data_IF_244623317743
#
_entry.id   IF_244623317743
#
_cell.length_a   1.000
_cell.length_b   1.000
_cell.length_c   1.000
_cell.angle_alpha   90.00
_cell.angle_beta   90.00
_cell.angle_gamma   90.00
#
_symmetry.space_group_name_H-M   'P 1'
#
loop_
_entity.id
_entity.type
_entity.pdbx_description
1 polymer ?
#
# COMPACT_ATOMS: atom_id res chain seq x y z
N UNK A 1 -33.64 3.41 -12.10
CA UNK A 1 -32.74 3.53 -11.40
C UNK A 1 -31.56 2.72 -11.43
N UNK A 2 -30.51 2.89 -12.43
CA UNK A 2 -29.71 1.65 -13.06
C UNK A 2 -28.72 1.15 -12.12
N UNK A 3 -28.44 -0.05 -12.14
CA UNK A 3 -27.60 -0.93 -11.04
C UNK A 3 -25.97 0.10 -10.89
N UNK A 4 -25.80 0.24 -9.69
CA UNK A 4 -24.35 0.51 -9.52
C UNK A 4 -23.50 -0.12 -9.35
N UNK A 5 -23.57 -1.41 -9.60
CA UNK A 5 -22.82 -2.74 -9.51
C UNK A 5 -21.21 -2.81 -10.15
N UNK A 6 -21.06 -1.78 -11.44
CA UNK A 6 -20.52 -1.90 -11.97
C UNK A 6 -18.54 -1.09 -12.06
N UNK A 7 -19.33 -0.18 -10.68
CA UNK A 7 -18.01 0.80 -10.16
C UNK A 7 -17.17 0.21 -9.16
N UNK A 8 -17.36 -1.31 -8.69
CA UNK A 8 -16.37 -2.37 -8.01
C UNK A 8 -15.69 -2.70 -8.85
N UNK A 9 -15.98 -2.96 -10.54
CA UNK A 9 -14.67 -3.36 -11.27
C UNK A 9 -13.93 -2.10 -11.83
N UNK A 10 -13.43 -1.07 -10.71
CA UNK A 10 -12.56 -0.04 -11.64
C UNK A 10 -11.49 -1.30 -11.68
N UNK A 11 -10.73 -1.35 -12.90
CA UNK A 11 -9.86 -2.44 -13.12
C UNK A 11 -9.13 -3.19 -12.57
N UNK A 12 -9.04 -3.98 -12.25
CA UNK A 12 -7.83 -5.23 -12.18
C UNK A 12 -6.27 -4.58 -12.64
N UNK A 13 -6.11 -4.15 -14.02
CA UNK A 13 -4.73 -3.75 -14.49
C UNK A 13 -4.39 -2.18 -13.62
N UNK A 14 -5.35 -1.56 -13.48
CA UNK A 14 -4.94 -0.32 -12.55
C UNK A 14 -4.78 -0.71 -11.32
N UNK A 15 -5.15 -1.76 -10.45
CA UNK A 15 -4.65 -2.10 -9.05
C UNK A 15 -3.50 -2.68 -9.13
N UNK A 16 -3.47 -3.45 -10.01
CA UNK A 16 -2.26 -4.10 -10.62
C UNK A 16 -0.73 -3.37 -10.33
N UNK A 17 -1.42 -2.66 -11.80
CA UNK A 17 -0.18 -1.18 -11.84
C UNK A 17 0.12 -0.09 -10.73
N UNK A 18 -0.88 -0.17 -10.35
CA UNK A 18 -0.29 0.74 -8.89
C UNK A 18 0.48 -0.27 -8.21
N UNK A 19 -0.36 -1.29 -7.65
CA UNK A 19 0.86 -1.97 -6.62
C UNK A 19 2.47 -2.60 -7.73
N UNK A 20 2.47 -2.61 -8.70
CA UNK A 20 4.07 -2.62 -9.61
C UNK A 20 4.57 -1.60 -9.25
N UNK A 21 4.09 -0.32 -9.17
CA UNK A 21 4.34 1.02 -9.37
C UNK A 21 5.24 1.11 -7.51
N UNK A 22 4.15 0.62 -6.96
CA UNK A 22 4.78 0.85 -4.87
C UNK A 22 5.71 0.04 -5.01
N UNK A 23 6.01 -1.36 -5.25
CA UNK A 23 6.57 -2.05 -4.83
C UNK A 23 8.15 -1.78 -5.86
N UNK A 24 8.10 -1.22 -6.74
CA UNK A 24 9.18 -0.30 -7.84
C UNK A 24 9.65 0.41 -7.13
N UNK A 25 8.73 1.68 -6.60
CA UNK A 25 9.36 2.78 -5.27
C UNK A 25 10.37 1.76 -4.44
N UNK A 26 9.15 0.81 -3.40
CA UNK A 26 9.91 0.38 -2.50
C UNK A 26 11.43 -0.16 -3.04
N UNK A 27 11.77 -1.08 -3.88
CA UNK A 27 12.59 -1.88 -4.09
C UNK A 27 13.92 -0.90 -4.77
N UNK A 28 13.77 0.47 -4.98
CA UNK A 28 14.40 1.77 -5.46
C UNK A 28 15.28 1.88 -4.43
N UNK A 29 14.08 2.05 -3.24
CA UNK A 29 14.93 2.86 -2.27
C UNK A 29 15.14 2.29 -1.01
N UNK A 30 14.98 1.00 -0.46
CA UNK A 30 14.94 -0.53 0.14
C UNK A 30 14.64 -1.84 -0.77
N UNK A 31 15.70 -2.08 -0.77
CA UNK A 31 16.04 -3.38 -2.08
C UNK A 31 15.80 -4.52 -0.89
N UNK A 32 15.07 -5.35 -1.77
CA UNK A 32 14.91 -6.85 -0.69
C UNK A 32 16.05 -7.33 0.40
N UNK A 33 17.98 -7.12 -0.78
CA UNK A 33 18.67 -7.78 -0.34
C UNK A 33 18.69 -6.83 1.64
N UNK A 34 18.54 -5.54 1.42
CA UNK A 34 18.39 -4.83 2.62
C UNK A 34 17.67 -5.99 3.89
N UNK A 35 16.26 -5.62 3.22
CA UNK A 35 14.95 -6.08 3.75
C UNK A 35 15.49 -7.65 4.74
N UNK A 36 16.14 -8.76 3.92
CA UNK A 36 16.79 -10.02 4.38
C UNK A 36 18.20 -9.47 5.03
N UNK A 37 18.49 -8.45 5.61
CA UNK A 37 20.07 -7.96 6.49
C UNK A 37 21.01 -8.42 6.06
N UNK A 38 20.91 -8.24 4.32
CA UNK A 38 22.15 -8.42 3.65
C UNK A 38 22.57 -7.10 2.37
N UNK A 39 23.84 -6.53 3.15
CA UNK A 39 23.99 -5.14 2.58
C UNK A 39 23.83 -4.29 3.58
N UNK A 40 24.02 -2.70 3.44
CA UNK A 40 23.59 -1.52 3.85
C UNK A 40 22.57 -1.76 4.97
N UNK A 41 22.66 -1.56 5.77
CA UNK A 41 21.61 -1.07 6.79
C UNK A 41 21.06 0.18 6.82
N UNK A 42 20.05 0.64 6.99
CA UNK A 42 19.21 1.82 7.10
C UNK A 42 19.01 1.80 8.45
N UNK A 43 18.83 3.28 8.89
CA UNK A 43 18.17 3.72 10.41
C UNK A 43 16.96 2.97 10.09
N UNK A 44 16.27 2.52 11.36
CA UNK A 44 14.72 2.46 11.47
C UNK A 44 14.02 3.63 10.84
N UNK A 45 14.12 5.09 11.13
CA UNK A 45 13.68 5.94 10.71
C UNK A 45 13.86 6.05 9.26
N UNK A 46 15.09 5.77 8.72
CA UNK A 46 15.14 5.99 7.23
C UNK A 46 14.17 4.86 6.31
N UNK A 47 13.99 3.85 6.68
CA UNK A 47 12.96 2.85 6.37
C UNK A 47 11.74 3.04 6.78
N UNK A 48 11.35 3.60 7.98
CA UNK A 48 10.26 4.03 8.17
C UNK A 48 9.65 5.27 7.27
N UNK A 49 10.56 6.19 6.88
CA UNK A 49 10.27 7.32 5.64
C UNK A 49 9.71 6.87 5.08
N UNK A 50 10.24 5.76 4.09
CA UNK A 50 10.28 5.27 2.68
C UNK A 50 8.86 4.66 2.55
N UNK A 51 8.48 3.46 4.18
CA UNK A 51 7.31 2.67 3.85
C UNK A 51 6.26 3.67 4.38
N UNK A 52 6.42 4.76 4.89
CA UNK A 52 5.14 5.88 4.78
C UNK A 52 4.89 6.80 3.77
N UNK A 53 6.06 6.79 2.82
CA UNK A 53 5.57 7.37 1.17
C UNK A 53 5.25 6.87 0.98
N UNK A 54 5.73 5.63 0.54
CA UNK A 54 5.19 3.88 -0.41
C UNK A 54 3.42 4.17 0.22
N UNK A 55 3.16 3.81 1.28
CA UNK A 55 2.00 3.70 1.86
C UNK A 55 0.67 4.69 1.94
N UNK A 56 1.35 6.17 2.19
CA UNK A 56 0.26 7.40 1.78
C UNK A 56 0.49 7.37 0.25
N UNK A 57 1.36 7.04 -0.56
CA UNK A 57 0.65 7.26 -2.39
C UNK A 57 -0.02 6.15 -2.45
N UNK A 58 -0.11 4.91 -2.09
CA UNK A 58 -1.48 3.94 -2.12
C UNK A 58 -2.29 4.41 -1.50
N UNK A 59 -2.67 4.97 -0.64
CA UNK A 59 -3.37 5.50 0.43
C UNK A 59 -4.46 6.58 -0.51
N UNK A 60 -3.80 7.91 -1.21
CA UNK A 60 -4.33 8.94 -1.41
C UNK A 60 -4.84 8.57 -3.50
N UNK A 61 -3.88 7.64 -3.58
CA UNK A 61 -4.70 6.91 -4.88
C UNK A 61 -5.98 5.89 -4.87
N UNK A 62 -6.20 5.58 -3.70
CA UNK A 62 -7.23 4.48 -3.22
C UNK A 62 -8.26 5.55 -2.60
N UNK A 63 -8.00 7.04 -2.69
CA UNK A 63 -9.22 7.90 -2.24
C UNK A 63 -9.59 8.64 -3.57
N UNK A 64 -8.34 8.96 -4.33
CA UNK A 64 -9.19 9.17 -5.80
C UNK A 64 -9.90 8.36 -6.12
N UNK A 65 -10.03 7.23 -6.09
CA UNK A 65 -10.88 6.35 -7.39
C UNK A 65 -11.46 5.96 -6.29
N UNK A 66 -11.88 5.91 -5.24
CA UNK A 66 -12.70 6.10 -4.10
C UNK A 66 -13.18 4.59 -4.40
N UNK A 67 -11.95 3.84 -4.07
CA UNK A 67 -11.53 1.64 -4.02
C UNK A 67 -12.87 1.98 -2.85
N UNK A 68 -13.72 0.89 -3.07
CA UNK A 68 -14.54 -0.05 -1.91
C UNK A 68 -13.47 -0.80 -1.24
N UNK A 69 -14.06 -1.43 0.02
CA UNK A 69 -13.28 -2.93 0.60
C UNK A 69 -12.63 -3.74 -0.49
N UNK A 70 -13.15 -4.25 -1.41
CA UNK A 70 -12.58 -5.18 -1.90
C UNK A 70 -11.28 -4.44 -2.83
N UNK A 71 -11.85 -3.54 -3.60
CA UNK A 71 -10.57 -3.02 -4.44
C UNK A 71 -9.16 -2.44 -3.44
N UNK A 72 -9.62 -2.25 -2.15
CA UNK A 72 -8.63 -2.09 -0.86
C UNK A 72 -7.53 -3.48 -0.53
N UNK A 73 -8.98 -4.64 -0.77
CA UNK A 73 -8.34 -5.77 -0.75
C UNK A 73 -7.27 -6.04 -1.82
N UNK A 74 -7.94 -5.73 -3.04
CA UNK A 74 -6.84 -6.26 -3.93
C UNK A 74 -6.03 -5.39 -4.16
N UNK A 75 -5.87 -4.67 -4.07
CA UNK A 75 -4.71 -3.78 -3.94
C UNK A 75 -3.38 -4.14 -3.07
N UNK A 76 -4.03 -4.69 -1.74
CA UNK A 76 -3.15 -5.35 -0.50
C UNK A 76 -2.73 -6.70 -0.97
N UNK A 77 -3.25 -7.63 -1.59
CA UNK A 77 -3.05 -8.90 -2.40
C UNK A 77 -1.75 -8.79 -3.39
N UNK A 78 -2.56 -7.57 -4.26
CA UNK A 78 -1.91 -7.55 -5.43
C UNK A 78 -0.20 -7.08 -5.08
N UNK A 79 0.25 -5.83 -3.87
CA UNK A 79 1.20 -5.37 -3.68
C UNK A 79 1.82 -6.54 -2.64
N UNK A 80 1.57 -7.54 -2.20
CA UNK A 80 2.09 -8.56 -1.61
C UNK A 80 2.48 -9.66 -2.60
N UNK A 81 1.86 -9.75 -3.51
CA UNK A 81 2.18 -11.10 -4.47
C UNK A 81 3.94 -9.71 -4.85
N UNK A 82 3.69 -8.68 -5.94
CA UNK A 82 4.70 -7.66 -6.18
C UNK A 82 5.77 -7.92 -5.31
N UNK A 83 6.04 -7.62 -4.13
CA UNK A 83 7.26 -8.12 -3.22
C UNK A 83 7.04 -9.69 -2.73
N UNK A 84 6.82 -10.12 -3.40
CA UNK A 84 7.33 -11.91 -3.05
C UNK A 84 8.14 -12.09 -4.69
N UNK A 85 7.55 -11.53 -5.23
CA UNK A 85 8.03 -11.72 -6.74
C UNK A 85 9.59 -11.11 -6.86
N UNK A 86 9.53 -10.21 -6.19
CA UNK A 86 11.17 -9.50 -6.14
C UNK A 86 12.03 -9.79 -4.92
N UNK A 87 11.82 -10.92 -3.89
CA UNK A 87 12.16 -12.25 -3.12
C UNK A 87 12.92 -11.00 -1.89
N UNK A 88 10.98 -9.98 -1.24
CA UNK A 88 11.24 -9.75 0.10
C UNK A 88 11.03 -10.75 0.81
N UNK A 89 11.77 -10.61 2.47
CA UNK A 89 11.12 -11.62 3.13
C UNK A 89 10.20 -11.77 3.76
N UNK A 90 9.17 -12.90 4.03
CA UNK A 90 7.96 -13.23 4.10
C UNK A 90 7.07 -12.08 5.43
N UNK A 91 7.86 -11.75 6.75
CA UNK A 91 7.96 -11.20 7.57
C UNK A 91 7.88 -9.82 7.25
N UNK A 92 8.09 -9.32 6.13
CA UNK A 92 8.79 -7.66 5.75
C UNK A 92 7.32 -7.93 5.30
N UNK A 93 7.41 -8.30 4.30
CA UNK A 93 6.00 -8.56 3.14
C UNK A 93 4.16 -8.54 4.13
N UNK A 94 4.39 -9.46 5.00
CA UNK A 94 3.65 -8.84 5.99
C UNK A 94 3.05 -8.01 6.62
N UNK A 95 4.46 -7.36 7.65
CA UNK A 95 4.24 -6.03 8.00
C UNK A 95 3.61 -4.97 7.22
N UNK A 96 4.38 -4.99 6.38
CA UNK A 96 3.61 -3.98 5.35
C UNK A 96 2.82 -3.82 4.55
N UNK A 97 1.91 -5.21 4.58
CA UNK A 97 0.74 -4.94 3.80
C UNK A 97 0.18 -5.30 4.75
N UNK A 98 0.13 -5.34 6.23
CA UNK A 98 -0.64 -4.82 7.25
C UNK A 98 -0.67 -3.61 7.66
N UNK A 99 -0.16 -2.99 7.41
CA UNK A 99 0.67 -1.57 7.68
C UNK A 99 -0.83 -1.18 6.27
N UNK A 100 -0.52 -1.24 5.35
CA UNK A 100 -1.27 -0.84 4.65
C UNK A 100 -2.72 -0.72 4.21
N UNK A 101 -3.31 -1.93 4.76
CA UNK A 101 -4.15 -2.29 5.16
C UNK A 101 -5.29 -1.37 6.52
N UNK A 102 -4.43 -0.80 7.31
CA UNK A 102 -4.65 -0.25 8.48
C UNK A 102 -4.57 1.01 8.29
N UNK A 103 -3.54 1.78 7.03
CA UNK A 103 -3.79 2.96 7.04
C UNK A 103 -4.62 3.31 5.39
N UNK A 104 -4.99 2.67 4.54
CA UNK A 104 -6.52 2.16 4.08
C UNK A 104 -7.63 2.25 4.52
N UNK A 105 -7.94 1.78 6.09
CA UNK A 105 -9.16 1.88 6.51
C UNK A 105 -9.24 2.64 7.47
N UNK A 106 -8.33 3.28 8.02
CA UNK A 106 -8.38 4.10 8.94
C UNK A 106 -8.78 5.62 8.66
N UNK A 107 -8.32 5.59 7.15
CA UNK A 107 -8.87 6.99 6.69
C UNK A 107 -9.64 7.38 6.25
N UNK A 108 -10.75 5.97 6.10
CA UNK A 108 -12.37 5.93 5.32
C UNK A 108 -13.32 7.13 6.84
N UNK A 109 -12.48 6.73 7.94
CA UNK A 109 -13.51 7.99 9.11
C UNK A 109 -12.80 9.42 8.33
N UNK A 110 -13.80 10.15 8.04
CA UNK A 110 -13.43 11.61 7.54
C UNK A 110 -12.75 12.01 8.76
N UNK A 111 -11.61 13.28 8.80
CA UNK A 111 -11.53 13.99 10.10
C UNK A 111 -12.76 14.01 11.11
N UNK A 112 -12.18 13.67 12.12
CA UNK A 112 -13.55 14.18 13.62
C UNK A 112 -13.25 15.34 13.38
N UNK A 113 -13.80 16.72 13.34
CA UNK A 113 -13.89 17.79 13.36
C UNK A 113 -13.79 18.03 15.04
N UNK A 114 -13.16 18.35 15.82
CA UNK A 114 -12.82 18.23 16.66
C UNK A 114 -12.64 19.71 17.20
N UNK A 115 -14.24 19.52 17.32
CA UNK A 115 -15.16 21.50 17.74
C UNK A 115 -14.34 21.01 19.36
N UNK A 116 -13.43 21.89 19.80
CA UNK A 116 -12.69 22.61 20.88
C UNK A 116 -11.64 23.66 20.15
N UNK A 117 -12.15 25.30 20.76
CA UNK A 117 -12.33 25.74 21.36
C UNK A 117 -13.01 27.26 20.59
#
# INVERSE_FOLDING_TARGET
MPLNFLRGLFGSNEIKSLAQSLATELARRYPPTMASGQGRKLSPQAVTNILESVITKAVTKTQEWRLGVVGKARLGNALRWEMKERGYPEPFIEMVTEALVVYMTRRAAGPVSDGKR
#
